data_IF_518780809072
#
_entry.id   IF_518780809072
#
_cell.length_a   1.000
_cell.length_b   1.000
_cell.length_c   1.000
_cell.angle_alpha   90.00
_cell.angle_beta   90.00
_cell.angle_gamma   90.00
#
_symmetry.space_group_name_H-M   'P 1'
#
loop_
_entity.id
_entity.type
_entity.pdbx_description
1 polymer ?
#
# COMPACT_ATOMS: atom_id res chain seq x y z
N UNK A 1 18.50 8.42 -29.84
CA UNK A 1 18.59 7.69 -28.89
C UNK A 1 17.05 7.51 -27.70
N UNK A 2 17.36 8.50 -26.32
CA UNK A 2 16.13 8.94 -25.86
C UNK A 2 14.88 8.88 -26.63
N UNK A 3 14.67 10.08 -27.69
CA UNK A 3 12.70 9.86 -28.41
C UNK A 3 12.67 8.64 -28.84
N UNK A 4 13.23 7.92 -29.37
CA UNK A 4 12.97 6.78 -30.22
C UNK A 4 12.64 5.94 -28.88
N UNK A 5 13.63 6.00 -27.90
CA UNK A 5 13.11 5.20 -26.28
C UNK A 5 12.17 5.10 -26.15
N UNK A 6 11.69 6.84 -25.69
CA UNK A 6 10.38 7.52 -25.21
C UNK A 6 8.93 6.96 -26.32
N UNK A 7 9.20 6.58 -27.38
CA UNK A 7 8.34 6.35 -28.52
C UNK A 7 8.10 5.08 -28.47
N UNK A 8 9.36 4.29 -28.35
CA UNK A 8 9.25 2.80 -28.08
C UNK A 8 8.31 2.19 -26.37
N UNK A 9 8.77 2.88 -25.86
CA UNK A 9 7.90 2.77 -24.65
C UNK A 9 6.32 2.78 -24.51
N UNK A 10 5.90 4.07 -25.82
CA UNK A 10 4.36 4.67 -25.56
C UNK A 10 3.66 3.66 -26.44
N UNK A 11 4.89 2.88 -27.71
CA UNK A 11 4.24 1.92 -28.76
C UNK A 11 4.09 0.43 -27.38
N UNK A 12 4.72 0.03 -26.93
CA UNK A 12 4.29 -1.30 -25.75
C UNK A 12 3.02 -0.87 -24.65
N UNK A 13 3.02 0.59 -24.49
CA UNK A 13 1.86 0.94 -23.60
C UNK A 13 0.72 0.65 -24.57
N UNK A 14 0.54 1.16 -25.89
CA UNK A 14 -0.18 0.80 -26.68
C UNK A 14 -1.20 -0.51 -27.58
N UNK A 15 0.04 -1.16 -27.47
CA UNK A 15 -0.28 -2.67 -27.48
C UNK A 15 -0.54 -3.59 -25.96
N UNK A 16 0.03 -2.61 -24.59
CA UNK A 16 -0.66 -3.24 -23.89
C UNK A 16 -2.30 -2.93 -23.66
N UNK A 17 -2.48 -1.95 -24.07
CA UNK A 17 -3.99 -1.03 -23.99
C UNK A 17 -5.38 -2.23 -25.10
N UNK A 18 -4.53 -2.50 -26.28
CA UNK A 18 -5.24 -3.25 -27.47
C UNK A 18 -5.19 -4.46 -26.76
N UNK A 19 -4.07 -5.28 -26.43
CA UNK A 19 -4.28 -6.36 -25.73
C UNK A 19 -5.19 -6.70 -24.24
N UNK A 20 -5.28 -5.37 -24.01
CA UNK A 20 -6.24 -5.26 -22.79
C UNK A 20 -7.68 -5.27 -22.87
N UNK A 21 -8.04 -4.53 -24.11
CA UNK A 21 -9.36 -4.40 -24.31
C UNK A 21 -9.46 -5.66 -25.23
N UNK A 22 -8.82 -6.76 -26.07
CA UNK A 22 -9.21 -7.66 -26.86
C UNK A 22 -9.22 -8.74 -25.50
N UNK A 23 -8.69 -8.79 -24.70
CA UNK A 23 -8.93 -9.64 -23.73
C UNK A 23 -9.84 -9.27 -22.02
N UNK A 24 -10.83 -7.99 -22.84
CA UNK A 24 -11.76 -7.91 -21.39
C UNK A 24 -12.57 -8.43 -21.18
N UNK A 25 -13.09 -9.87 -21.92
CA UNK A 25 -14.28 -10.71 -21.57
C UNK A 25 -13.43 -11.89 -21.73
N UNK A 26 -12.04 -12.29 -21.23
CA UNK A 26 -11.53 -13.55 -21.04
C UNK A 26 -10.93 -13.73 -19.92
N UNK A 27 -11.15 -13.55 -18.48
CA UNK A 27 -10.12 -12.94 -17.64
C UNK A 27 -8.74 -14.08 -17.68
N UNK A 28 -8.64 -15.56 -17.90
CA UNK A 28 -7.80 -16.08 -17.74
C UNK A 28 -6.83 -15.70 -18.89
N UNK A 29 -6.99 -15.24 -19.94
CA UNK A 29 -6.08 -14.63 -21.15
C UNK A 29 -5.50 -12.95 -20.80
N UNK A 30 -6.46 -12.70 -20.12
CA UNK A 30 -6.09 -11.07 -19.38
C UNK A 30 -5.12 -11.20 -18.30
N UNK A 31 -4.79 -12.61 -17.77
CA UNK A 31 -3.86 -12.57 -16.59
C UNK A 31 -2.75 -13.04 -17.06
N UNK A 32 -3.01 -14.24 -18.26
CA UNK A 32 -1.68 -14.83 -18.88
C UNK A 32 -0.77 -13.46 -19.38
N UNK A 33 -1.48 -12.25 -20.07
CA UNK A 33 -0.65 -11.45 -20.74
C UNK A 33 -0.18 -10.18 -20.31
N UNK A 34 -1.52 -9.50 -19.78
CA UNK A 34 -1.19 -8.47 -18.69
C UNK A 34 -0.36 -8.47 -17.76
N UNK A 35 -0.17 -9.56 -16.88
CA UNK A 35 1.08 -9.70 -16.06
C UNK A 35 2.54 -9.17 -16.66
N UNK A 36 2.73 -9.12 -17.55
CA UNK A 36 4.00 -8.27 -17.95
C UNK A 36 4.19 -7.09 -18.11
N UNK A 37 2.86 -6.39 -17.25
CA UNK A 37 3.30 -5.20 -16.86
C UNK A 37 3.64 -3.96 -18.22
N UNK A 38 2.59 -3.92 -18.97
CA UNK A 38 3.06 -3.30 -20.19
C UNK A 38 3.23 -1.91 -20.48
N UNK A 39 2.08 -1.33 -19.78
CA UNK A 39 2.13 0.49 -19.16
C UNK A 39 2.91 0.82 -18.35
N UNK A 40 4.27 -0.02 -17.57
CA UNK A 40 5.00 -0.06 -16.36
C UNK A 40 6.31 1.57 -16.88
N UNK A 41 6.72 1.16 -18.45
CA UNK A 41 8.22 1.76 -18.82
C UNK A 41 7.54 2.70 -19.14
N UNK A 42 6.34 3.18 -19.84
CA UNK A 42 5.71 4.64 -20.09
C UNK A 42 5.94 5.75 -18.51
N UNK A 43 5.33 5.01 -17.49
CA UNK A 43 4.83 5.57 -16.55
C UNK A 43 6.31 6.38 -15.69
N UNK A 44 7.62 6.17 -16.80
CA UNK A 44 9.32 6.44 -15.97
C UNK A 44 9.73 7.39 -17.20
N UNK A 45 9.23 6.42 -18.40
CA UNK A 45 10.12 7.47 -19.75
C UNK A 45 9.53 8.40 -20.47
N UNK A 46 7.96 8.50 -20.16
CA UNK A 46 7.21 9.81 -20.94
C UNK A 46 7.83 11.08 -19.80
N UNK A 47 8.03 11.24 -18.47
CA UNK A 47 8.06 12.23 -17.93
C UNK A 47 9.70 12.54 -17.83
N UNK A 48 10.88 11.33 -18.25
CA UNK A 48 12.11 11.76 -18.29
C UNK A 48 12.52 12.45 -19.47
N UNK A 49 11.41 11.62 -20.66
CA UNK A 49 12.01 12.16 -21.96
C UNK A 49 11.24 13.51 -22.00
N UNK A 50 10.21 13.71 -21.63
CA UNK A 50 9.96 15.35 -21.34
C UNK A 50 10.97 16.39 -20.39
N UNK A 51 11.39 16.07 -19.43
CA UNK A 51 12.31 16.53 -18.51
C UNK A 51 13.42 17.00 -19.42
N UNK A 52 14.39 15.72 -20.33
CA UNK A 52 15.31 16.12 -20.65
C UNK A 52 14.89 16.99 -22.33
N UNK A 53 13.86 16.98 -22.63
CA UNK A 53 13.63 17.16 -23.54
C UNK A 53 13.34 18.86 -23.50
N UNK A 54 13.10 19.58 -21.82
CA UNK A 54 12.80 20.87 -21.70
C UNK A 54 14.21 21.65 -21.37
N UNK A 55 14.70 20.61 -20.79
CA UNK A 55 16.72 21.28 -20.72
C UNK A 55 17.27 21.51 -22.03
N UNK A 56 16.85 20.00 -22.99
CA UNK A 56 17.89 20.10 -23.93
C UNK A 56 17.23 21.05 -25.76
N UNK A 57 15.69 21.02 -25.34
CA UNK A 57 14.92 21.75 -26.49
C UNK A 57 15.07 22.78 -27.02
N UNK A 58 14.77 23.72 -26.25
CA UNK A 58 14.87 25.16 -25.98
C UNK A 58 16.70 25.78 -26.31
N UNK A 59 16.99 26.45 -27.59
CA UNK A 59 17.48 26.92 -27.33
C UNK A 59 17.13 28.29 -26.47
N UNK A 60 18.10 28.49 -25.42
CA UNK A 60 17.56 29.47 -24.90
C UNK A 60 17.41 30.98 -25.45
N UNK A 61 18.37 31.27 -26.29
CA UNK A 61 18.51 32.43 -27.72
C UNK A 61 17.16 31.74 -28.64
N UNK A 62 16.40 31.26 -28.77
CA UNK A 62 15.08 31.48 -29.70
C UNK A 62 13.83 31.78 -29.82
N UNK A 63 14.03 30.84 -27.97
CA UNK A 63 12.35 31.51 -27.23
C UNK A 63 12.79 32.29 -26.30
N UNK A 64 13.38 32.67 -26.02
CA UNK A 64 13.77 34.41 -24.84
C UNK A 64 14.76 35.31 -25.31
N UNK A 65 15.10 36.02 -26.47
CA UNK A 65 15.79 37.03 -26.30
C UNK A 65 16.28 37.69 -25.01
N UNK A 66 16.14 38.10 -23.97
CA UNK A 66 16.37 38.30 -22.78
C UNK A 66 16.40 37.71 -21.99
N UNK A 67 17.78 37.33 -21.07
CA UNK A 67 18.18 36.55 -20.77
C UNK A 67 17.57 36.81 -18.95
N UNK A 68 16.96 37.77 -18.70
CA UNK A 68 16.02 38.04 -17.77
C UNK A 68 15.14 37.91 -17.34
N UNK A 69 14.39 37.47 -19.31
CA UNK A 69 13.05 36.99 -19.27
C UNK A 69 13.03 35.50 -18.89
N UNK A 70 14.22 34.97 -19.53
CA UNK A 70 14.54 33.59 -19.19
C UNK A 70 14.82 32.64 -17.69
N UNK A 71 15.64 33.73 -17.21
CA UNK A 71 15.85 33.29 -15.57
C UNK A 71 14.25 33.45 -14.60
N UNK A 72 13.30 34.64 -15.14
CA UNK A 72 11.97 34.35 -14.43
C UNK A 72 11.02 33.25 -14.76
N UNK A 73 11.05 32.66 -16.17
CA UNK A 73 10.23 31.55 -16.89
C UNK A 73 10.83 30.57 -16.22
N UNK A 74 11.92 30.41 -15.93
CA UNK A 74 12.88 28.99 -15.21
C UNK A 74 12.15 29.24 -13.86
N UNK A 75 12.31 30.19 -13.00
CA UNK A 75 12.01 30.59 -11.52
C UNK A 75 10.33 30.24 -11.34
N UNK A 76 9.83 30.96 -12.37
CA UNK A 76 8.29 30.65 -12.53
C UNK A 76 8.24 29.51 -12.48
N UNK A 77 8.61 28.14 -13.64
CA UNK A 77 8.78 26.83 -13.86
C UNK A 77 8.95 26.19 -12.52
N UNK A 78 10.49 26.69 -11.71
CA UNK A 78 10.80 25.01 -10.94
C UNK A 78 9.85 26.18 -9.61
N UNK A 79 9.34 27.41 -9.50
CA UNK A 79 8.55 27.57 -8.13
C UNK A 79 6.81 26.44 -8.35
N UNK A 80 6.62 26.70 -9.77
CA UNK A 80 5.26 25.96 -10.00
C UNK A 80 5.49 23.84 -9.99
N UNK A 81 6.67 24.21 -10.04
CA UNK A 81 6.77 22.65 -9.92
C UNK A 81 7.21 22.16 -8.33
N UNK A 82 7.66 23.16 -7.78
CA UNK A 82 8.15 23.36 -6.31
C UNK A 82 6.65 23.38 -5.31
N UNK A 83 5.67 24.41 -5.92
CA UNK A 83 4.63 24.24 -5.24
C UNK A 83 3.53 22.78 -6.31
N UNK A 84 3.61 22.05 -6.87
CA UNK A 84 3.02 21.36 -7.51
C UNK A 84 3.27 20.04 -6.27
N UNK A 85 4.49 19.74 -6.90
CA UNK A 85 5.37 18.62 -5.39
C UNK A 85 4.88 18.53 -4.30
N UNK A 86 4.16 20.08 -3.82
CA UNK A 86 3.91 20.52 -2.16
C UNK A 86 2.92 19.99 -1.87
N UNK A 87 1.81 19.79 -3.23
CA UNK A 87 0.43 19.29 -2.70
C UNK A 87 -0.15 17.91 -1.89
N UNK A 88 0.81 17.26 -1.81
CA UNK A 88 0.53 16.40 -0.57
C UNK A 88 1.44 15.79 -0.44
N UNK A 89 3.04 15.62 -0.87
CA UNK A 89 4.54 14.86 0.13
C UNK A 89 5.00 15.52 0.33
N UNK A 90 5.47 17.04 0.60
CA UNK A 90 5.85 17.64 1.49
C UNK A 90 5.81 18.82 2.95
N UNK A 91 4.36 18.76 2.32
CA UNK A 91 3.80 19.30 3.55
C UNK A 91 3.24 18.04 4.67
N UNK A 92 3.14 16.86 3.69
CA UNK A 92 2.85 15.68 5.00
C UNK A 92 4.21 15.47 5.50
N UNK A 93 5.20 15.29 4.97
CA UNK A 93 6.75 14.85 5.96
C UNK A 93 6.77 15.88 6.80
N UNK A 94 6.12 17.61 6.63
CA UNK A 94 6.68 19.13 7.37
C UNK A 94 5.74 18.73 8.97
N UNK A 95 4.85 18.15 8.72
CA UNK A 95 3.26 18.40 9.84
C UNK A 95 3.02 17.51 9.89
N UNK A 96 3.13 16.10 9.48
CA UNK A 96 2.73 14.38 9.83
C UNK A 96 4.02 13.87 10.77
N UNK A 97 3.55 13.40 12.24
CA UNK A 97 4.39 12.66 12.82
C UNK A 97 4.68 11.32 12.45
N UNK A 98 3.62 11.20 11.56
CA UNK A 98 3.22 9.45 11.29
C UNK A 98 4.02 9.38 10.12
N UNK A 99 4.72 7.93 9.60
CA UNK A 99 5.05 7.59 8.20
C UNK A 99 3.80 7.57 8.19
N UNK A 100 3.94 7.46 6.19
CA UNK A 100 2.64 7.23 5.58
C UNK A 100 2.00 5.74 5.45
N UNK A 101 2.81 4.77 5.93
CA UNK A 101 2.20 3.56 6.49
C UNK A 101 1.29 3.38 7.44
N UNK A 102 1.08 4.79 8.25
CA UNK A 102 0.95 4.88 9.46
C UNK A 102 -0.15 6.05 9.56
N UNK A 103 -0.81 6.19 8.19
CA UNK A 103 -1.63 7.78 8.01
C UNK A 103 -2.83 7.18 8.60
N UNK A 104 -3.50 8.05 9.35
CA UNK A 104 -4.85 7.74 8.92
C UNK A 104 -6.04 7.07 7.96
N UNK A 105 -6.56 6.23 8.47
CA UNK A 105 -7.35 4.72 7.70
C UNK A 105 -6.09 3.93 7.30
N UNK A 106 -5.30 3.90 7.81
CA UNK A 106 -4.38 2.57 8.13
C UNK A 106 -4.30 1.95 9.46
N UNK A 107 -3.85 3.03 10.06
CA UNK A 107 -3.87 3.08 11.52
C UNK A 107 -5.09 3.73 12.57
N UNK A 108 -4.87 3.56 13.63
CA UNK A 108 -5.91 4.63 13.94
C UNK A 108 -5.36 5.47 14.95
N UNK A 109 -4.46 5.56 15.36
CA UNK A 109 -2.95 6.34 16.40
C UNK A 109 -1.44 5.98 16.24
N UNK A 110 -0.71 6.63 15.37
CA UNK A 110 0.58 6.09 15.26
C UNK A 110 1.69 5.87 16.70
N UNK A 111 1.31 6.79 17.16
CA UNK A 111 1.96 6.50 18.83
C UNK A 111 1.59 5.50 19.56
N UNK A 112 -0.16 5.45 19.54
CA UNK A 112 -0.01 3.96 20.44
C UNK A 112 -0.34 2.51 19.33
N UNK A 113 -0.19 2.87 18.21
CA UNK A 113 0.40 1.50 17.13
C UNK A 113 1.83 1.07 17.34
N UNK A 114 2.61 2.19 17.62
CA UNK A 114 4.21 1.66 17.48
C UNK A 114 4.17 1.24 19.15
N UNK A 115 3.29 1.41 20.23
CA UNK A 115 3.35 1.17 21.70
C UNK A 115 2.93 -0.12 21.61
N UNK A 116 1.82 0.00 20.65
CA UNK A 116 1.22 -1.64 20.94
C UNK A 116 2.50 -2.94 20.09
N UNK A 117 2.90 -2.17 18.88
CA UNK A 117 3.60 -2.81 18.32
C UNK A 117 5.10 -3.48 19.21
N UNK A 118 5.64 -2.17 19.93
CA UNK A 118 6.94 -2.41 21.00
C UNK A 118 6.37 -3.38 22.38
N UNK A 119 4.99 -3.63 22.90
CA UNK A 119 4.35 -4.58 23.63
C UNK A 119 4.89 -5.77 22.75
N UNK A 120 4.29 -6.00 21.24
CA UNK A 120 4.35 -7.64 21.17
C UNK A 120 5.80 -7.70 21.02
N UNK A 121 6.56 -6.99 20.55
CA UNK A 121 8.54 -7.24 20.45
C UNK A 121 8.89 -7.38 22.08
N UNK A 122 8.14 -7.15 23.45
CA UNK A 122 9.04 -7.25 24.35
C UNK A 122 8.53 -8.45 24.69
N UNK A 123 7.22 -8.36 25.02
CA UNK A 123 6.21 -9.97 26.00
C UNK A 123 6.11 -10.76 24.96
N UNK A 124 6.32 -10.67 23.70
CA UNK A 124 6.20 -12.34 22.81
C UNK A 124 7.43 -12.99 22.31
N UNK A 125 7.19 -14.32 22.53
CA UNK A 125 8.72 -15.08 21.46
C UNK A 125 9.15 -14.53 20.40
N UNK A 126 10.21 -14.23 19.54
CA UNK A 126 10.87 -14.37 17.94
C UNK A 126 9.56 -14.90 16.63
N UNK A 127 9.06 -16.13 17.29
CA UNK A 127 8.55 -16.77 16.45
C UNK A 127 6.79 -16.31 16.23
N UNK A 128 6.30 -15.61 17.23
CA UNK A 128 5.05 -15.35 17.78
C UNK A 128 4.55 -14.82 16.18
N UNK A 129 3.05 -15.10 15.95
CA UNK A 129 2.38 -15.25 15.20
C UNK A 129 1.06 -14.36 15.29
N UNK A 130 0.71 -12.94 15.01
CA UNK A 130 -0.35 -12.47 14.91
C UNK A 130 -1.09 -12.48 14.16
N UNK A 131 -2.88 -12.26 14.32
CA UNK A 131 -3.62 -11.62 13.26
C UNK A 131 -3.97 -10.07 13.32
N UNK A 132 -3.81 -9.39 13.03
CA UNK A 132 -3.71 -7.62 13.09
C UNK A 132 -4.89 -7.02 12.25
N UNK A 133 -4.88 -5.73 12.61
CA UNK A 133 -5.88 -4.70 11.36
C UNK A 133 -5.49 -5.52 10.16
N UNK A 134 -6.75 -5.70 9.25
CA UNK A 134 -5.81 -5.97 7.42
C UNK A 134 -5.21 -4.52 6.72
N UNK A 135 -4.97 -3.60 7.51
CA UNK A 135 -4.15 -2.28 6.69
C UNK A 135 -2.88 -2.22 7.71
N UNK A 136 -3.07 -2.70 8.77
CA UNK A 136 -1.79 -2.67 9.52
C UNK A 136 0.02 -3.34 8.68
N UNK A 137 0.29 -3.01 7.59
CA UNK A 137 1.41 -3.25 7.22
C UNK A 137 2.70 -3.38 7.69
N UNK A 138 2.79 -1.96 8.68
CA UNK A 138 4.12 -1.82 9.32
C UNK A 138 3.90 -2.89 10.68
N UNK A 139 2.95 -3.52 10.92
CA UNK A 139 3.43 -4.66 12.24
C UNK A 139 4.52 -5.38 12.47
N UNK A 140 5.25 -6.19 11.19
CA UNK A 140 6.21 -6.80 11.59
C UNK A 140 7.27 -6.14 11.81
N UNK A 141 7.35 -4.98 10.69
CA UNK A 141 8.57 -3.66 11.29
C UNK A 141 8.77 -3.25 12.36
N UNK A 142 7.83 -2.92 13.24
CA UNK A 142 7.74 -2.20 14.49
C UNK A 142 8.04 -2.94 15.38
N UNK A 143 7.24 -4.41 15.79
CA UNK A 143 7.19 -5.58 16.80
C UNK A 143 8.33 -6.71 16.43
N UNK A 144 8.97 -6.73 14.96
CA UNK A 144 9.69 -7.88 14.44
C UNK A 144 9.17 -9.55 14.47
N UNK A 145 7.70 -9.61 14.84
CA UNK A 145 6.89 -10.30 15.05
C UNK A 145 6.08 -10.60 13.97
N UNK A 146 5.88 -12.11 13.31
CA UNK A 146 4.95 -12.39 12.25
C UNK A 146 3.44 -12.32 12.25
N UNK A 147 3.03 -11.48 10.96
CA UNK A 147 1.45 -11.62 10.99
C UNK A 147 0.55 -12.46 9.65
N UNK A 148 -0.39 -12.97 9.90
CA UNK A 148 -1.28 -13.94 8.75
C UNK A 148 -1.11 -13.45 7.79
N UNK A 149 -1.45 -12.67 7.69
CA UNK A 149 -1.75 -11.88 6.17
C UNK A 149 -1.82 -10.09 6.40
N UNK A 150 -1.66 -9.00 5.41
CA UNK A 150 -1.91 -7.92 5.72
C UNK A 150 -2.33 -7.30 3.89
N UNK A 151 -2.54 -6.31 3.84
CA UNK A 151 -3.14 -6.13 2.33
C UNK A 151 -2.11 -5.57 1.80
N UNK A 152 -0.85 -5.31 2.06
CA UNK A 152 0.34 -4.62 1.23
C UNK A 152 1.77 -5.84 1.15
N UNK A 153 1.52 -6.82 1.90
CA UNK A 153 2.28 -8.34 1.70
C UNK A 153 1.66 -8.66 0.47
N UNK A 154 1.53 -8.29 -0.78
CA UNK A 154 1.28 -9.29 -1.76
C UNK A 154 2.50 -10.34 -2.20
N UNK A 155 2.31 -11.47 -2.40
CA UNK A 155 3.69 -12.02 -2.80
C UNK A 155 3.89 -11.69 -4.18
N UNK A 156 4.90 -12.17 -4.83
CA UNK A 156 5.17 -12.28 -6.33
C UNK A 156 4.91 -14.04 -7.25
N UNK A 157 4.46 -14.64 -6.80
CA UNK A 157 4.88 -16.08 -7.10
C UNK A 157 3.04 -16.50 -7.52
N UNK A 158 2.38 -17.01 -7.82
CA UNK A 158 1.11 -16.99 -8.62
C UNK A 158 -0.02 -18.16 -7.66
N UNK A 159 0.76 -18.88 -7.75
CA UNK A 159 -0.17 -20.26 -6.27
C UNK A 159 -0.11 -18.75 -4.81
N UNK A 160 1.28 -18.39 -4.14
CA UNK A 160 1.14 -17.71 -3.11
C UNK A 160 0.09 -16.22 -3.36
N UNK A 161 0.36 -15.14 -4.37
CA UNK A 161 -1.09 -14.58 -4.23
C UNK A 161 -2.44 -15.54 -4.08
N UNK A 162 -2.97 -16.35 -4.58
CA UNK A 162 -4.08 -17.12 -4.42
C UNK A 162 -4.48 -17.42 -3.08
N UNK A 163 -3.35 -17.62 -2.37
CA UNK A 163 -3.19 -18.37 -0.62
C UNK A 163 -3.60 -16.58 0.15
N UNK A 164 -3.07 -15.92 -0.70
CA UNK A 164 -3.04 -14.47 0.07
C UNK A 164 -4.25 -13.66 0.63
N UNK A 165 -4.70 -13.80 -1.08
CA UNK A 165 -6.44 -13.64 -1.42
C UNK A 165 -6.99 -14.34 -0.73
N UNK A 166 -7.01 -15.66 -0.52
CA UNK A 166 -7.62 -16.75 -0.18
C UNK A 166 -7.93 -16.56 2.02
N UNK A 167 -6.70 -16.29 2.27
CA UNK A 167 -6.58 -15.77 3.80
C UNK A 167 -7.15 -14.12 3.98
N UNK A 168 -6.84 -12.68 2.80
CA UNK A 168 -7.50 -12.05 3.44
C UNK A 168 -9.49 -11.97 3.29
N UNK A 169 -9.69 -12.78 2.42
CA UNK A 169 -10.90 -13.33 2.29
C UNK A 169 -11.54 -14.21 3.77
N UNK A 170 -10.86 -14.73 4.13
CA UNK A 170 -11.43 -15.86 5.46
C UNK A 170 -11.58 -15.42 6.80
N UNK A 171 -10.34 -14.35 6.60
CA UNK A 171 -10.38 -13.63 8.11
C UNK A 171 -11.04 -12.15 7.89
N UNK A 172 -11.15 -11.23 6.58
CA UNK A 172 -11.88 -9.80 7.16
C UNK A 172 -12.88 -9.93 6.30
N UNK A 173 -13.05 -10.93 5.38
CA UNK A 173 -14.62 -10.79 4.24
C UNK A 173 -15.83 -11.47 4.97
N UNK A 174 -16.49 -10.88 4.61
CA UNK A 174 -18.07 -10.98 5.22
C UNK A 174 -18.49 -12.16 5.19
N UNK A 175 -19.53 -12.87 5.82
CA UNK A 175 -20.10 -14.59 5.08
C UNK A 175 -21.17 -13.56 3.89
N UNK A 176 -21.46 -14.93 2.79
CA UNK A 176 -21.98 -14.97 1.82
C UNK A 176 -23.86 -14.95 2.79
N UNK A 177 -24.88 -14.69 2.13
CA UNK A 177 -24.62 -13.60 0.96
C UNK A 177 -23.89 -12.12 0.80
N UNK A 178 -23.80 -12.23 2.68
CA UNK A 178 -23.32 -10.13 2.42
C UNK A 178 -21.55 -10.32 1.66
N UNK A 179 -21.14 -11.12 1.67
CA UNK A 179 -19.50 -11.22 0.46
C UNK A 179 -20.28 -10.74 -0.69
N UNK A 180 -20.03 -9.21 -1.06
CA UNK A 180 -19.89 -8.86 -2.65
C UNK A 180 -18.94 -8.03 -2.37
N UNK A 181 -17.98 -7.90 -2.16
CA UNK A 181 -16.71 -7.34 -2.04
C UNK A 181 -16.70 -6.68 -0.32
N UNK A 182 -17.63 -6.59 0.38
CA UNK A 182 -17.73 -5.90 1.57
C UNK A 182 -16.31 -6.93 2.78
N UNK A 183 -16.32 -5.89 3.23
CA UNK A 183 -15.06 -6.32 4.73
C UNK A 183 -15.34 -5.81 5.82
N UNK A 184 -15.24 -6.67 7.24
CA UNK A 184 -15.74 -6.54 8.21
C UNK A 184 -14.18 -4.79 8.55
N UNK A 185 -15.24 -3.96 9.30
CA UNK A 185 -14.10 -2.49 9.35
C UNK A 185 -13.35 -2.75 10.28
N UNK A 186 -13.46 -3.78 11.35
CA UNK A 186 -13.01 -4.26 12.59
C UNK A 186 -13.05 -5.90 13.11
N UNK A 187 -12.16 -6.31 13.20
CA UNK A 187 -11.57 -8.20 13.99
C UNK A 187 -12.93 -7.93 14.91
N UNK A 188 -13.22 -7.05 15.77
CA UNK A 188 -14.04 -7.02 16.78
C UNK A 188 -15.69 -7.09 16.45
N UNK A 189 -15.98 -7.25 15.57
CA UNK A 189 -17.09 -7.68 14.49
C UNK A 189 -17.34 -9.49 14.66
N UNK A 190 -15.98 -9.99 14.77
CA UNK A 190 -15.95 -11.23 14.48
C UNK A 190 -16.17 -11.67 16.15
N UNK A 191 -16.92 -13.27 16.55
CA UNK A 191 -17.06 -13.89 17.00
C UNK A 191 -16.05 -14.64 18.21
N UNK A 192 -15.78 -14.33 19.20
CA UNK A 192 -14.82 -14.80 20.60
C UNK A 192 -14.24 -16.50 19.59
N UNK A 193 -15.52 -16.98 19.19
CA UNK A 193 -15.14 -18.46 18.97
C UNK A 193 -14.66 -18.34 17.28
N UNK A 194 -14.77 -17.67 16.61
CA UNK A 194 -14.50 -17.63 15.21
C UNK A 194 -13.34 -16.89 14.85
N UNK A 195 -12.61 -16.17 16.08
CA UNK A 195 -10.95 -15.56 16.10
C UNK A 195 -10.47 -16.78 16.99
N UNK A 196 -10.79 -17.57 17.99
CA UNK A 196 -10.08 -18.94 18.36
C UNK A 196 -10.08 -19.89 17.22
N UNK A 197 -10.72 -19.66 16.18
CA UNK A 197 -10.79 -21.03 14.81
C UNK A 197 -9.78 -20.31 14.16
N UNK A 198 -9.79 -18.91 13.83
CA UNK A 198 -8.76 -18.64 12.83
C UNK A 198 -7.46 -18.75 13.57
N UNK A 199 -7.28 -18.33 14.91
CA UNK A 199 -5.50 -19.12 15.50
C UNK A 199 -5.62 -19.86 14.93
N UNK A 200 -6.52 -20.88 15.15
CA UNK A 200 -5.96 -22.22 15.14
C UNK A 200 -5.52 -22.49 13.46
N UNK A 201 -6.53 -22.35 12.85
CA UNK A 201 -6.48 -22.09 10.97
C UNK A 201 -4.77 -22.14 10.85
N UNK A 202 -4.49 -20.26 11.42
CA UNK A 202 -3.60 -20.15 10.70
C UNK A 202 -2.18 -20.11 11.75
N UNK A 203 -2.08 -21.05 13.03
CA UNK A 203 -1.30 -20.59 14.46
C UNK A 203 -1.19 -19.37 14.54
N UNK A 204 -1.73 -18.51 14.48
CA UNK A 204 -1.90 -17.54 15.58
C UNK A 204 -1.80 -17.67 16.82
N UNK A 205 -1.24 -17.34 17.65
CA UNK A 205 -1.23 -17.15 19.12
C UNK A 205 -1.50 -15.73 19.44
N UNK A 206 -1.62 -14.94 18.79
CA UNK A 206 -1.89 -13.59 19.11
C UNK A 206 -3.46 -12.45 18.55
N UNK A 207 -3.75 -11.60 19.13
CA UNK A 207 -4.78 -11.15 17.92
C UNK A 207 -4.37 -9.75 18.58
N UNK A 208 -4.40 -8.60 17.62
CA UNK A 208 -3.93 -7.31 18.17
C UNK A 208 -5.37 -6.97 16.61
N UNK A 209 -5.99 -6.15 17.46
CA UNK A 209 -7.25 -5.41 17.11
C UNK A 209 -7.50 -3.91 18.08
N UNK A 210 -8.41 -2.98 17.64
CA UNK A 210 -8.97 -2.37 18.43
C UNK A 210 -9.54 -2.21 19.68
N UNK A 211 -8.74 -1.12 20.57
CA UNK A 211 -9.28 -1.60 22.20
C UNK A 211 -10.72 -1.76 22.01
N UNK A 212 -11.81 -0.78 21.90
CA UNK A 212 -13.34 -1.26 21.55
C UNK A 212 -14.31 -1.65 20.19
N UNK A 213 -14.96 -2.54 20.63
CA UNK A 213 -15.43 -2.98 22.02
C UNK A 213 -14.45 -4.43 22.36
N UNK A 214 -14.43 -3.94 23.47
CA UNK A 214 -13.95 -5.41 24.58
C UNK A 214 -13.87 -6.68 23.84
N UNK A 215 -13.26 -7.45 23.45
CA UNK A 215 -13.55 -9.04 23.21
C UNK A 215 -13.39 -10.03 24.45
N UNK A 216 -14.30 -10.91 24.26
CA UNK A 216 -14.32 -11.79 25.41
C UNK A 216 -13.20 -13.20 25.34
N UNK A 217 -11.55 -12.85 25.17
CA UNK A 217 -11.14 -13.27 25.26
C UNK A 217 -9.58 -12.86 26.25
N UNK A 218 -8.77 -13.87 26.27
CA UNK A 218 -7.42 -13.11 27.44
C UNK A 218 -6.52 -12.02 27.07
N UNK A 219 -7.17 -11.05 27.28
CA UNK A 219 -6.33 -9.51 27.26
C UNK A 219 -5.07 -9.55 27.62
N UNK A 220 -4.10 -9.15 27.26
CA UNK A 220 -2.57 -9.64 27.57
C UNK A 220 -2.37 -8.55 27.48
N UNK A 221 -2.91 -6.97 26.71
CA UNK A 221 -2.26 -5.43 26.85
C UNK A 221 -3.89 -4.97 26.37
N UNK A 222 -3.16 -3.55 26.38
CA UNK A 222 -4.51 -2.48 26.06
C UNK A 222 -3.89 -0.92 26.44
N UNK A 223 -3.96 -0.33 25.20
CA UNK A 223 -3.74 1.48 25.10
C UNK A 223 -4.99 2.33 24.45
N UNK A 224 -4.83 3.51 24.43
CA UNK A 224 -5.93 4.04 23.98
C UNK A 224 -6.59 3.85 22.46
N UNK A 225 -5.75 3.24 21.60
CA UNK A 225 -6.28 2.53 20.17
C UNK A 225 -6.68 0.86 20.20
N UNK A 226 -5.30 0.48 21.03
CA UNK A 226 -5.29 -1.01 20.84
C UNK A 226 -5.12 -2.00 21.69
N UNK A 227 -5.71 -3.05 21.23
CA UNK A 227 -5.59 -4.58 22.69
C UNK A 227 -5.11 -5.40 21.83
N UNK A 228 -3.81 -6.22 22.49
CA UNK A 228 -3.41 -7.51 22.56
C UNK A 228 -4.42 -8.66 23.18
N UNK A 229 -4.62 -9.50 22.32
CA UNK A 229 -5.46 -10.79 23.12
C UNK A 229 -4.47 -12.03 22.74
N UNK A 230 -4.74 -13.19 23.66
CA UNK A 230 -4.45 -14.52 23.71
C UNK A 230 -5.21 -15.23 22.61
N UNK A 231 -4.61 -15.70 21.30
CA UNK A 231 -5.04 -16.73 21.07
C UNK A 231 -4.55 -18.30 21.22
N UNK A 232 -5.71 -19.72 21.22
CA UNK A 232 -5.21 -21.02 21.54
C UNK A 232 -4.41 -21.37 20.46
#
# INVERSE_FOLDING_TARGET
>A
RLRCFVTGSLAITLAGLILALATANHPQAAAAILRYYWFRLSDVMVPVGIAMHAIVGPNPKSIIQNPKCAAVVWAAICTALVVYARDDYAAWNFFASAPRADKSGKVLSHDDWRDVCQWMANQTPPDALAITPRMAQSFTWYSGRGQVVSWKDLPQDAVAVVDWWQRLVDIYGMPYPAFQGRWHDSLSELSPHRLRELGRKYGAGFLVVETEPAIDLPRQYANGSYAVYRLP
#
